data_IF_640584438889
#
_entry.id   IF_640584438889
#
_cell.length_a   1.000
_cell.length_b   1.000
_cell.length_c   1.000
_cell.angle_alpha   90.00
_cell.angle_beta   90.00
_cell.angle_gamma   90.00
#
_symmetry.space_group_name_H-M   'P 1'
#
loop_
_entity.id
_entity.type
_entity.pdbx_description
1 polymer ?
#
# COMPACT_ATOMS: atom_id res chain seq x y z
N UNK A 1 -5.57 -2.93 1.64
CA UNK A 1 -6.77 -3.02 0.07
C UNK A 1 -7.82 -3.23 0.12
N UNK A 2 -8.48 -4.01 1.13
CA UNK A 2 -9.42 -4.56 1.54
C UNK A 2 -10.53 -3.14 1.94
N UNK A 3 -9.90 -2.28 2.52
CA UNK A 3 -10.58 -0.85 2.67
C UNK A 3 -10.50 -0.21 1.87
N UNK A 4 -9.98 0.32 0.80
CA UNK A 4 -10.02 0.78 -0.48
C UNK A 4 -11.03 0.08 -1.44
N UNK A 5 -10.95 -1.26 -1.52
CA UNK A 5 -12.00 -1.81 -2.17
C UNK A 5 -13.53 -1.73 -1.30
N UNK A 6 -13.46 -1.89 -0.23
CA UNK A 6 -14.85 -1.84 0.37
C UNK A 6 -15.24 -0.33 0.63
N UNK A 7 -14.58 0.88 0.66
CA UNK A 7 -15.08 1.85 0.31
C UNK A 7 -15.98 2.28 -0.54
N UNK A 8 -14.99 1.53 -2.19
CA UNK A 8 -15.87 1.39 -3.25
C UNK A 8 -17.32 0.98 -3.52
N UNK A 9 -17.65 0.30 -2.49
CA UNK A 9 -18.84 -0.86 -2.46
C UNK A 9 -19.29 -0.21 -1.64
N UNK A 10 -19.26 0.71 -0.43
CA UNK A 10 -20.34 1.78 0.10
C UNK A 10 -20.24 2.93 -0.27
N UNK A 11 -19.97 3.33 -1.51
CA UNK A 11 -19.74 4.67 -1.87
C UNK A 11 -21.25 3.82 -3.47
N UNK A 12 -20.76 2.78 -3.54
CA UNK A 12 -21.93 2.65 -4.22
C UNK A 12 -23.43 2.32 -3.91
N UNK A 13 -23.10 1.14 -2.35
CA UNK A 13 -24.18 1.09 -1.90
C UNK A 13 -24.93 2.42 -1.13
N UNK A 14 -24.45 3.49 -1.06
CA UNK A 14 -24.48 5.30 -0.50
C UNK A 14 -24.74 6.16 -1.80
N UNK A 15 -25.12 5.67 -2.89
CA UNK A 15 -24.58 6.55 -4.17
C UNK A 15 -25.24 8.12 -4.14
N UNK A 16 -26.60 8.16 -3.17
CA UNK A 16 -26.95 9.58 -2.90
C UNK A 16 -26.01 10.23 -1.59
N UNK A 17 -25.15 9.61 -0.62
CA UNK A 17 -24.99 10.21 0.31
C UNK A 17 -23.17 10.63 -0.28
N UNK A 18 -22.54 10.01 -1.07
CA UNK A 18 -20.58 9.29 -1.20
C UNK A 18 -21.01 9.33 -2.54
N UNK A 19 -20.28 10.73 -2.86
CA UNK A 19 -19.62 10.46 -3.88
C UNK A 19 -18.59 10.16 -4.53
N UNK A 20 -18.28 8.79 -5.52
CA UNK A 20 -17.35 8.47 -5.76
C UNK A 20 -16.23 8.76 -6.32
N UNK A 21 -16.11 9.75 -6.69
CA UNK A 21 -15.10 10.62 -7.07
C UNK A 21 -14.30 11.52 -6.22
N UNK A 22 -14.91 12.08 -5.42
CA UNK A 22 -14.70 12.62 -3.94
C UNK A 22 -13.78 11.50 -2.90
N UNK A 23 -14.17 10.24 -3.00
CA UNK A 23 -13.83 8.97 -2.26
C UNK A 23 -12.53 8.17 -2.62
N UNK A 24 -12.00 8.61 -4.41
CA UNK A 24 -11.61 8.25 -5.15
C UNK A 24 -10.39 8.99 -4.84
N UNK A 25 -10.13 10.06 -5.20
CA UNK A 25 -9.02 11.28 -5.09
C UNK A 25 -8.90 11.16 -3.48
N UNK A 26 -9.51 11.10 -3.13
CA UNK A 26 -9.30 11.19 -1.53
C UNK A 26 -8.66 10.18 -0.66
N UNK A 27 -9.02 8.85 -1.31
CA UNK A 27 -7.85 7.60 -1.03
C UNK A 27 -6.71 7.78 -1.55
N UNK A 28 -6.75 8.15 -2.90
CA UNK A 28 -5.47 8.34 -3.90
C UNK A 28 -4.17 9.08 -3.08
N UNK A 29 -5.03 10.77 -2.67
CA UNK A 29 -4.35 11.64 -2.01
C UNK A 29 -3.66 11.38 -0.70
N UNK A 30 -4.47 10.30 0.12
CA UNK A 30 -4.00 10.05 1.35
C UNK A 30 -2.88 8.93 1.29
N UNK A 31 -3.18 7.90 0.20
CA UNK A 31 -2.29 6.74 0.05
C UNK A 31 -0.34 7.55 -0.28
N UNK A 32 -1.09 8.38 -1.54
CA UNK A 32 0.41 9.60 -1.82
C UNK A 32 0.94 10.15 -0.64
N UNK A 33 0.45 10.83 -0.47
CA UNK A 33 1.17 11.47 0.93
C UNK A 33 1.73 10.15 2.31
N UNK A 34 1.04 9.48 2.64
CA UNK A 34 1.82 7.96 3.49
C UNK A 34 3.00 8.05 2.68
N UNK A 35 3.10 7.97 1.55
CA UNK A 35 4.55 7.31 0.98
C UNK A 35 5.33 8.56 0.91
N UNK A 36 5.23 9.75 0.73
CA UNK A 36 5.94 10.67 0.68
C UNK A 36 6.53 10.79 2.37
N UNK A 37 5.65 10.82 3.38
CA UNK A 37 6.41 10.66 4.72
C UNK A 37 7.26 9.28 4.81
N UNK A 38 6.81 8.47 4.50
CA UNK A 38 8.23 6.91 4.54
C UNK A 38 9.83 7.54 3.53
N UNK A 39 9.42 7.80 2.13
CA UNK A 39 10.11 8.80 1.54
C UNK A 39 11.34 9.45 2.52
N UNK A 40 10.86 10.39 3.21
CA UNK A 40 11.32 11.48 3.48
C UNK A 40 11.89 10.81 5.04
N UNK A 41 11.14 9.73 5.81
CA UNK A 41 11.82 9.07 6.69
C UNK A 41 12.72 8.40 6.39
N UNK A 42 12.98 7.61 5.02
CA UNK A 42 13.94 6.86 4.95
C UNK A 42 15.07 7.81 4.63
N UNK A 43 15.08 9.09 4.25
CA UNK A 43 15.93 9.82 3.65
C UNK A 43 16.52 10.83 4.64
N UNK A 44 16.05 10.91 5.55
CA UNK A 44 16.33 11.90 6.38
C UNK A 44 16.76 11.63 7.92
N UNK A 45 16.11 10.11 8.01
CA UNK A 45 16.45 9.53 9.71
C UNK A 45 17.21 7.84 8.88
N UNK A 46 16.55 7.25 8.30
CA UNK A 46 17.14 5.86 7.53
C UNK A 46 18.25 5.91 7.00
N UNK A 47 18.66 6.48 6.02
CA UNK A 47 20.17 6.61 5.51
C UNK A 47 21.04 7.02 6.43
N UNK A 48 21.03 8.42 7.37
CA UNK A 48 22.17 8.58 8.14
C UNK A 48 22.30 7.66 9.59
N UNK A 49 21.25 7.02 9.57
CA UNK A 49 21.27 5.47 10.84
C UNK A 49 22.32 4.64 10.21
N UNK A 50 21.96 4.62 8.85
CA UNK A 50 22.79 3.58 8.07
C UNK A 50 23.69 3.50 8.21
N UNK A 51 24.50 4.69 7.79
CA UNK A 51 25.55 5.42 7.56
C UNK A 51 26.42 5.19 8.75
N UNK A 52 26.17 5.27 9.93
CA UNK A 52 26.45 5.19 10.72
C UNK A 52 27.12 3.85 11.23
N UNK A 53 26.26 2.76 10.89
CA UNK A 53 26.18 1.22 11.12
C UNK A 53 27.24 0.65 10.09
N UNK A 54 28.53 -0.24 10.94
CA UNK A 54 29.42 -0.54 9.59
C UNK A 54 29.52 -2.05 9.73
N UNK A 55 27.85 -2.49 9.58
CA UNK A 55 27.31 -3.57 8.86
C UNK A 55 27.49 -4.13 7.72
N UNK A 56 28.26 -5.23 7.41
CA UNK A 56 28.79 -5.43 6.03
C UNK A 56 27.05 -5.72 5.07
N UNK A 57 26.45 -6.44 5.39
CA UNK A 57 25.50 -6.79 5.43
C UNK A 57 24.65 -5.36 4.67
N UNK A 58 24.16 -4.82 5.78
CA UNK A 58 23.70 -3.02 5.33
C UNK A 58 24.10 -2.70 4.45
N UNK A 59 25.64 -2.21 4.20
CA UNK A 59 26.60 -1.74 3.17
C UNK A 59 25.44 -2.35 1.81
N UNK A 60 25.39 -3.68 1.68
CA UNK A 60 24.89 -4.32 0.90
C UNK A 60 23.76 -4.53 0.44
N UNK A 61 22.78 -3.93 1.10
CA UNK A 61 20.98 -3.79 0.99
C UNK A 61 21.19 -2.04 0.43
N UNK A 62 22.03 -1.45 1.00
CA UNK A 62 21.65 0.07 0.83
C UNK A 62 22.23 0.06 -1.08
N UNK A 63 23.43 -0.26 -1.32
CA UNK A 63 23.90 -0.76 -2.28
C UNK A 63 23.09 -1.44 -3.55
N UNK A 64 22.56 -2.56 -3.12
CA UNK A 64 21.23 -3.12 -3.92
C UNK A 64 20.13 -2.53 -4.08
N UNK A 65 19.39 -1.49 -3.31
CA UNK A 65 18.74 -0.48 -3.40
C UNK A 65 18.83 0.63 -4.12
N UNK A 66 20.04 0.88 -4.42
CA UNK A 66 20.66 2.45 -5.25
C UNK A 66 20.50 1.41 -6.45
N UNK A 67 20.85 0.04 -6.68
CA UNK A 67 21.15 -0.43 -8.29
C UNK A 67 19.87 -0.41 -8.84
N UNK A 68 18.79 -0.66 -8.03
CA UNK A 68 17.67 -1.50 -8.09
C UNK A 68 16.70 0.24 -8.37
N UNK A 69 17.10 1.47 -8.25
CA UNK A 69 16.56 2.10 -8.48
C UNK A 69 17.44 3.37 -9.74
N UNK A 70 18.28 2.58 -9.69
CA UNK A 70 19.39 3.04 -11.07
C UNK A 70 18.80 2.36 -12.58
N UNK A 71 18.51 1.01 -11.72
CA UNK A 71 18.38 0.13 -13.38
C UNK A 71 16.54 0.02 -13.56
N UNK A 72 15.94 -0.02 -12.83
CA UNK A 72 14.14 0.32 -13.10
C UNK A 72 13.79 1.41 -12.95
N UNK A 73 14.40 2.49 -12.24
CA UNK A 73 14.00 3.98 -11.66
C UNK A 73 12.84 4.67 -11.64
N UNK A 74 11.64 4.88 -12.11
CA UNK A 74 10.90 5.42 -11.97
C UNK A 74 9.53 4.34 -11.73
N UNK A 75 9.84 3.15 -12.86
CA UNK A 75 8.70 2.02 -12.87
C UNK A 75 8.60 1.14 -11.57
N UNK A 76 9.92 1.46 -11.03
CA UNK A 76 10.13 0.53 -9.75
C UNK A 76 9.30 0.59 -8.83
N UNK A 77 8.99 1.94 -8.62
CA UNK A 77 8.17 2.80 -7.71
C UNK A 77 6.37 2.36 -8.22
N UNK A 78 6.01 2.70 -9.38
CA UNK A 78 5.07 2.71 -9.64
C UNK A 78 4.43 0.61 -9.75
N UNK A 79 5.13 -0.13 -9.97
CA UNK A 79 5.04 -1.64 -9.93
C UNK A 79 4.69 -2.19 -8.31
N UNK A 80 5.45 -1.48 -7.48
CA UNK A 80 5.96 -1.87 -6.31
C UNK A 80 4.67 -1.86 -5.69
N UNK A 81 3.49 -0.60 -5.90
CA UNK A 81 2.37 -0.56 -5.29
C UNK A 81 0.93 -2.06 -5.36
N UNK A 82 1.22 -2.49 -6.56
CA UNK A 82 0.82 -3.42 -6.90
C UNK A 82 1.48 -4.63 -5.81
N UNK A 83 2.23 -4.24 -5.62
CA UNK A 83 2.29 -5.70 -4.71
C UNK A 83 1.99 -5.43 -2.88
N UNK A 84 1.88 -5.90 -2.21
CA UNK A 84 1.04 -5.64 -0.88
C UNK A 84 2.23 -5.12 0.15
N UNK A 85 3.19 -5.98 0.33
CA UNK A 85 4.88 -5.75 1.23
C UNK A 85 5.31 -4.99 0.81
N UNK A 86 5.72 -5.07 -0.67
CA UNK A 86 6.55 -4.01 -1.57
C UNK A 86 6.52 -2.35 -1.51
N UNK A 87 4.90 -2.37 -1.69
CA UNK A 87 4.61 -0.63 -1.76
C UNK A 87 4.98 0.03 0.02
N UNK A 88 4.81 -0.72 1.24
CA UNK A 88 5.14 -0.08 2.47
C UNK A 88 6.77 0.08 2.59
N UNK A 89 7.56 -0.56 2.23
CA UNK A 89 9.29 -0.79 2.16
C UNK A 89 9.38 -0.01 1.49
N UNK A 90 9.20 -0.15 -0.33
CA UNK A 90 9.49 0.76 -1.20
C UNK A 90 9.97 2.13 -0.88
N UNK A 91 8.62 3.18 -0.38
CA UNK A 91 9.11 4.52 -0.25
C UNK A 91 10.13 4.70 0.73
N UNK A 92 10.03 3.74 1.88
CA UNK A 92 11.48 4.11 2.95
C UNK A 92 12.52 3.97 1.93
N UNK A 93 13.05 2.48 1.30
CA UNK A 93 14.03 1.90 0.17
C UNK A 93 14.35 2.99 -0.49
N UNK A 94 13.26 3.88 -1.52
CA UNK A 94 13.79 4.84 -2.12
C UNK A 94 14.41 6.32 -1.46
N UNK A 95 13.66 6.72 -0.67
CA UNK A 95 14.84 7.62 0.41
C UNK A 95 16.14 6.76 1.02
N UNK A 96 16.41 5.83 1.49
CA UNK A 96 17.16 5.31 1.69
C UNK A 96 18.42 5.64 0.86
N UNK A 97 17.94 5.29 -0.44
CA UNK A 97 18.67 4.96 -1.88
C UNK A 97 18.88 6.21 -2.23
N UNK A 98 18.28 7.23 -1.90
CA UNK A 98 18.93 8.67 -2.28
C UNK A 98 18.15 8.60 -3.77
N UNK A 99 16.80 8.19 -4.11
CA UNK A 99 16.70 8.39 -5.39
C UNK A 99 16.03 9.76 -5.37
N UNK A 100 16.00 10.59 -6.92
CA UNK A 100 15.74 11.29 -6.71
C UNK A 100 14.16 11.91 -6.63
N UNK A 101 13.89 12.96 -5.58
CA UNK A 101 12.88 13.57 -5.24
C UNK A 101 11.67 13.43 -6.25
N UNK A 102 11.52 14.48 -7.19
CA UNK A 102 11.08 14.39 -8.05
C UNK A 102 10.66 13.44 -9.09
N UNK A 103 11.61 12.18 -9.34
CA UNK A 103 11.38 11.20 -10.06
C UNK A 103 10.08 10.44 -8.99
N UNK A 104 10.42 10.34 -7.92
CA UNK A 104 9.89 9.62 -6.80
C UNK A 104 8.73 10.04 -6.83
N UNK A 105 8.23 11.38 -6.53
CA UNK A 105 7.45 11.99 -6.38
C UNK A 105 6.17 12.01 -7.81
N UNK A 106 7.04 11.93 -8.55
CA UNK A 106 5.88 11.75 -9.94
C UNK A 106 5.52 10.38 -10.01
N UNK A 107 6.42 9.06 -9.82
CA UNK A 107 5.88 7.71 -9.92
C UNK A 107 5.02 7.21 -8.81
N UNK A 108 5.04 8.15 -7.54
CA UNK A 108 4.32 7.77 -6.10
C UNK A 108 2.56 8.23 -6.67
N UNK A 109 2.97 9.50 -7.40
CA UNK A 109 1.50 10.16 -7.68
C UNK A 109 0.99 9.08 -8.67
N UNK A 110 1.44 8.93 -9.50
CA UNK A 110 1.25 8.05 -10.87
C UNK A 110 0.31 6.56 -10.14
N UNK A 111 1.09 5.90 -9.68
CA UNK A 111 0.98 4.71 -9.03
C UNK A 111 0.10 4.79 -7.65
N UNK A 112 -0.23 5.72 -7.04
CA UNK A 112 -1.41 6.11 -6.32
C UNK A 112 -2.36 6.01 -6.95
N UNK A 113 -2.91 7.46 -8.34
CA UNK A 113 -3.72 7.25 -8.51
C UNK A 113 -4.44 5.99 -9.94
N UNK A 114 -3.68 5.35 -10.32
CA UNK A 114 -3.70 3.94 -10.40
C UNK A 114 -4.31 2.93 -9.83
N UNK A 115 -3.73 2.66 -8.66
CA UNK A 115 -4.32 1.83 -7.80
C UNK A 115 -5.11 2.34 -6.97
N UNK A 116 -5.40 3.22 -5.70
CA UNK A 116 -6.47 3.87 -5.51
C UNK A 116 -7.94 4.73 -5.84
N UNK A 117 -7.60 4.74 -7.22
CA UNK A 117 -8.80 5.49 -8.12
C UNK A 117 -9.34 3.66 -9.07
N UNK A 118 -7.94 2.97 -9.36
CA UNK A 118 -8.21 1.65 -10.22
C UNK A 118 -8.81 0.93 -9.21
N UNK A 119 -8.75 0.59 -7.24
CA UNK A 119 -9.46 -0.21 -6.69
C UNK A 119 -10.82 0.53 -6.03
N UNK A 120 -10.64 1.42 -5.97
CA UNK A 120 -12.03 2.36 -5.45
C UNK A 120 -12.88 2.19 -6.49
N UNK A 121 -12.67 1.91 -7.76
CA UNK A 121 -13.21 2.21 -8.89
C UNK A 121 -14.05 0.72 -9.19
N UNK A 122 -13.22 -0.35 -9.26
CA UNK A 122 -13.40 -1.97 -9.03
C UNK A 122 -14.20 -2.07 -8.52
N UNK A 123 -14.49 -1.81 -6.68
CA UNK A 123 -14.70 -2.13 -5.92
C UNK A 123 -16.31 -1.16 -6.17
N UNK A 124 -16.50 -0.23 -6.69
CA UNK A 124 -17.84 0.32 -7.11
C UNK A 124 -18.80 -0.64 -8.20
N UNK A 125 -17.97 -0.87 -9.65
CA UNK A 125 -18.48 -1.53 -10.60
C UNK A 125 -18.67 -3.22 -9.75
N UNK A 126 -17.99 -3.52 -8.83
CA UNK A 126 -18.41 -4.72 -8.61
C UNK A 126 -19.78 -4.77 -7.62
N UNK A 127 -20.62 -3.76 -6.85
CA UNK A 127 -21.66 -3.76 -6.27
C UNK A 127 -23.09 -3.89 -7.26
N UNK A 128 -22.26 -3.36 -8.85
CA UNK A 128 -23.50 -3.25 -9.75
C UNK A 128 -23.58 -4.50 -10.49
N UNK A 129 -22.84 -5.77 -10.56
CA UNK A 129 -22.97 -7.13 -10.94
C UNK A 129 -22.95 -8.03 -9.27
N UNK A 130 -24.37 -8.24 -9.61
CA UNK A 130 -25.38 -9.06 -8.41
C UNK A 130 -24.50 -10.34 -8.05
N UNK A 131 -23.77 -11.52 -9.00
CA UNK A 131 -23.07 -12.35 -9.03
C UNK A 131 -21.59 -12.46 -8.07
N UNK A 132 -21.20 -10.92 -8.57
CA UNK A 132 -19.69 -10.71 -8.00
C UNK A 132 -20.11 -10.21 -6.57
N UNK A 133 -20.71 -9.69 -6.59
CA UNK A 133 -21.24 -8.29 -5.09
C UNK A 133 -21.45 -9.72 -4.26
N UNK A 134 -22.42 -11.17 -4.58
CA UNK A 134 -22.33 -11.98 -3.46
C UNK A 134 -21.32 -12.88 -3.43
N UNK A 135 -20.69 -13.13 -4.45
CA UNK A 135 -18.73 -13.69 -4.27
C UNK A 135 -17.79 -12.61 -2.99
N UNK A 136 -17.78 -11.27 -3.41
CA UNK A 136 -17.11 -10.54 -2.39
C UNK A 136 -17.65 -11.05 -1.19
N UNK A 137 -19.31 -11.06 -0.46
CA UNK A 137 -19.48 -10.86 0.83
C UNK A 137 -18.81 -12.26 1.26
N UNK A 138 -18.66 -13.43 0.37
CA UNK A 138 -18.53 -14.78 0.78
C UNK A 138 -17.11 -14.64 1.40
N UNK A 139 -16.17 -14.13 0.60
CA UNK A 139 -14.95 -14.12 0.89
C UNK A 139 -14.70 -13.64 1.94
N UNK A 140 -15.03 -12.20 2.24
CA UNK A 140 -15.25 -11.51 3.29
C UNK A 140 -15.35 -11.88 4.56
N UNK A 141 -16.94 -12.88 4.72
CA UNK A 141 -17.05 -13.20 5.37
C UNK A 141 -16.11 -14.39 6.10
N UNK A 142 -15.59 -14.98 5.11
CA UNK A 142 -14.59 -16.00 5.08
C UNK A 142 -13.44 -15.73 5.84
N UNK A 143 -12.96 -14.36 5.30
CA UNK A 143 -11.52 -13.70 5.82
C UNK A 143 -11.77 -13.62 7.03
N UNK A 144 -12.91 -12.81 6.92
CA UNK A 144 -13.40 -12.43 8.81
C UNK A 144 -13.31 -13.39 9.53
N UNK A 145 -14.35 -14.56 9.44
CA UNK A 145 -14.10 -16.00 10.19
C UNK A 145 -13.09 -16.61 10.36
N UNK A 146 -11.89 -16.75 9.47
CA UNK A 146 -10.99 -17.23 9.89
C UNK A 146 -9.67 -16.25 10.44
N UNK A 147 -9.66 -15.17 10.49
CA UNK A 147 -9.19 -14.10 11.20
C UNK A 147 -9.53 -13.89 12.63
N UNK A 148 -10.63 -14.22 12.92
CA UNK A 148 -11.42 -14.29 14.40
C UNK A 148 -11.05 -15.79 15.10
N UNK A 149 -11.23 -16.76 14.26
CA UNK A 149 -10.79 -18.25 14.86
C UNK A 149 -9.04 -17.86 14.72
N UNK A 150 -8.48 -17.59 14.14
CA UNK A 150 -6.96 -17.34 14.39
C UNK A 150 -6.38 -16.15 15.63
N UNK A 151 -7.49 -15.26 15.69
CA UNK A 151 -6.79 -14.77 16.76
C UNK A 151 -7.66 -15.41 18.45
N UNK A 152 -8.67 -16.44 18.04
CA UNK A 152 -9.03 -16.80 19.58
C UNK A 152 -8.14 -17.92 19.67
N UNK A 153 -7.57 -18.76 18.11
CA UNK A 153 -6.31 -19.83 18.95
C UNK A 153 -5.84 -19.20 19.49
N UNK A 154 -4.32 -18.41 18.96
CA UNK A 154 -3.75 -17.20 19.48
C UNK A 154 -3.96 -17.11 21.05
N UNK A 155 -5.29 -16.11 21.66
CA UNK A 155 -5.25 -15.78 22.99
C UNK A 155 -5.57 -16.86 23.71
N UNK A 156 -5.94 -18.29 23.57
CA UNK A 156 -6.52 -19.50 24.14
C UNK A 156 -4.69 -20.12 23.94
N UNK A 157 -4.03 -20.07 22.91
CA UNK A 157 -2.49 -20.62 23.22
C UNK A 157 -1.96 -20.06 24.24
N UNK A 158 -2.04 -18.36 24.55
CA UNK A 158 -1.30 -17.75 25.50
C UNK A 158 -1.98 -17.50 26.70
N UNK A 159 -2.89 -18.20 27.21
CA UNK A 159 -3.38 -18.18 28.39
C UNK A 159 -3.39 -19.87 29.17
N UNK A 160 -3.03 -20.79 28.14
CA UNK A 160 -2.64 -22.31 28.91
C UNK A 160 -1.25 -22.17 29.35
N UNK A 161 0.11 -20.92 28.67
CA UNK A 161 1.27 -21.09 29.05
C UNK A 161 1.56 -19.50 30.11
#
# INVERSE_FOLDING_TARGET
DSLVFAAGLIAAANSDSINIYVMAIGVGIAAWLGDQVGYTLGRHFGRPYLDKRNGSWLKKAIARSEQFYQRYGWWSVVVARFVPWARVIIPALAGIGKMNYYKFFSANLVGALLWGVGLTVAGYFTYSIEWVRSFVYIIAIVVIGLSVIAGVRTWRANRDS
#
